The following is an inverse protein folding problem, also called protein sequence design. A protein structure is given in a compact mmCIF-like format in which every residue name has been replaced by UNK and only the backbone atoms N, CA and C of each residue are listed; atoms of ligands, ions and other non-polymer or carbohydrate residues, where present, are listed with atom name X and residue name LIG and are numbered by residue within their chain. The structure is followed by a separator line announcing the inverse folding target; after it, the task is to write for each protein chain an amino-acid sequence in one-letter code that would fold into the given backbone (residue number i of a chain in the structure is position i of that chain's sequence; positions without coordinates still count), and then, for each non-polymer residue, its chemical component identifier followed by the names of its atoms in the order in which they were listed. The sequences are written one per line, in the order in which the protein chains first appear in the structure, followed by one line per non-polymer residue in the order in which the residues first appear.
data_IF_158692858145
#
_entry.id   IF_158692858145
#
_cell.length_a   1.000
_cell.length_b   1.000
_cell.length_c   1.000
_cell.angle_alpha   90.00
_cell.angle_beta   90.00
_cell.angle_gamma   90.00
#
_symmetry.space_group_name_H-M   'P 1'
#
loop_
_entity.id
_entity.type
_entity.pdbx_description
1 polymer ?
#
# COMPACT_ATOMS: atom_id res chain seq x y z
N UNK A 1 4.14 22.82 17.69
CA UNK A 1 2.77 23.49 16.86
C UNK A 1 2.59 23.02 15.74
N UNK A 2 1.54 23.84 15.48
CA UNK A 2 0.75 23.49 14.42
C UNK A 2 2.09 24.22 13.11
N UNK A 3 1.75 23.30 11.96
CA UNK A 3 2.62 23.72 10.90
C UNK A 3 1.18 24.52 9.85
N UNK A 4 1.07 25.82 9.23
CA UNK A 4 0.26 26.19 8.84
C UNK A 4 0.41 26.19 7.40
N UNK A 5 -0.62 25.43 6.80
CA UNK A 5 -0.20 24.79 5.24
C UNK A 5 0.72 23.55 4.72
N UNK A 6 0.86 23.03 5.89
CA UNK A 6 1.51 21.74 5.85
C UNK A 6 0.22 20.25 6.17
N UNK A 7 0.11 19.28 5.19
CA UNK A 7 -0.76 18.37 5.11
C UNK A 7 0.44 17.03 5.32
N UNK A 8 0.12 16.12 6.17
CA UNK A 8 1.01 14.81 6.67
C UNK A 8 -0.24 14.06 6.27
N UNK A 9 0.04 12.75 5.23
CA UNK A 9 -0.42 12.09 4.72
C UNK A 9 0.45 10.28 5.18
N UNK A 10 -0.20 9.31 5.23
CA UNK A 10 0.42 8.17 5.45
C UNK A 10 0.92 7.73 4.12
N UNK A 11 1.59 6.57 3.83
CA UNK A 11 1.92 5.91 2.67
C UNK A 11 2.59 4.77 2.86
N UNK A 12 2.11 3.74 2.34
CA UNK A 12 2.57 2.26 2.42
C UNK A 12 2.67 1.84 1.05
N UNK A 13 4.15 0.92 1.25
CA UNK A 13 4.94 0.22 0.38
C UNK A 13 6.06 -0.16 1.12
N UNK A 14 6.93 -1.31 -0.01
CA UNK A 14 8.40 -2.32 0.29
C UNK A 14 9.41 -1.25 -0.33
N UNK A 15 10.28 -1.70 -0.21
CA UNK A 15 11.48 -1.40 -1.37
C UNK A 15 11.20 -2.02 -2.58
N UNK A 16 10.88 -3.35 -2.15
CA UNK A 16 10.20 -4.08 -3.84
C UNK A 16 9.26 -3.53 -4.50
N UNK A 17 8.20 -3.23 -3.82
CA UNK A 17 6.99 -2.64 -4.22
C UNK A 17 6.81 -1.55 -3.86
N UNK A 18 7.03 -0.16 -4.59
CA UNK A 18 7.23 1.30 -3.40
C UNK A 18 6.19 1.96 -3.65
N UNK A 19 5.92 2.41 -2.70
CA UNK A 19 4.66 3.13 -3.02
C UNK A 19 3.32 2.87 -3.28
N UNK A 20 2.68 1.22 -2.87
CA UNK A 20 1.60 0.83 -3.10
C UNK A 20 0.28 1.91 -3.03
N UNK A 21 0.53 2.33 -1.94
CA UNK A 21 -0.74 3.49 -1.31
C UNK A 21 -0.17 4.43 -1.36
N UNK A 22 -1.29 5.80 -1.65
CA UNK A 22 -1.39 7.30 -1.00
C UNK A 22 -2.42 7.56 0.36
N UNK A 23 -1.68 8.54 0.97
CA UNK A 23 -2.96 8.84 2.32
C UNK A 23 -3.46 10.14 1.75
N UNK A 24 -4.67 10.77 2.70
CA UNK A 24 -5.90 11.67 1.61
C UNK A 24 -4.69 13.01 2.75
N UNK A 25 -4.38 13.60 2.07
CA UNK A 25 -3.77 14.68 2.20
C UNK A 25 -5.26 16.11 2.20
N UNK A 26 -6.23 15.71 2.01
CA UNK A 26 -7.20 16.88 2.06
C UNK A 26 -7.51 16.86 3.76
N UNK A 27 -8.31 18.18 3.86
CA UNK A 27 -8.88 18.82 5.18
C UNK A 27 -10.27 18.73 5.17
N UNK A 28 -10.93 18.29 3.89
CA UNK A 28 -12.58 18.02 4.23
C UNK A 28 -12.59 16.37 4.88
N UNK A 29 -13.78 16.01 5.57
CA UNK A 29 -14.25 15.32 7.01
C UNK A 29 -14.03 13.75 6.81
N UNK A 30 -14.18 13.35 5.07
CA UNK A 30 -13.99 12.18 4.63
C UNK A 30 -12.54 11.95 4.41
N UNK A 31 -12.02 13.17 3.61
CA UNK A 31 -10.56 12.81 4.09
C UNK A 31 -9.91 12.84 5.41
N UNK A 32 -10.11 13.45 6.53
CA UNK A 32 -9.77 12.81 7.53
C UNK A 32 -10.20 11.61 8.63
N UNK A 33 -11.52 11.06 8.05
CA UNK A 33 -11.60 9.66 8.93
C UNK A 33 -11.23 8.89 7.76
N UNK A 34 -10.81 8.69 6.63
CA UNK A 34 -10.00 7.69 5.93
C UNK A 34 -8.51 7.69 6.49
N UNK A 35 -7.80 8.86 6.40
CA UNK A 35 -6.45 9.08 6.96
C UNK A 35 -6.43 8.46 8.64
N UNK A 36 -7.22 8.56 9.37
CA UNK A 36 -6.87 8.49 10.96
C UNK A 36 -7.14 6.60 10.69
N UNK A 37 -7.80 6.07 9.58
CA UNK A 37 -8.50 4.52 9.82
C UNK A 37 -7.54 3.57 9.10
N UNK A 38 -7.10 4.09 7.71
CA UNK A 38 -6.12 3.60 6.20
C UNK A 38 -4.89 4.07 6.23
N UNK A 39 -4.36 3.34 5.69
CA UNK A 39 -2.36 3.65 4.94
C UNK A 39 -2.88 4.29 3.79
N UNK A 40 -4.25 4.66 2.83
CA UNK A 40 -4.26 5.43 2.05
C UNK A 40 -5.24 4.38 1.02
N UNK A 41 -5.48 4.90 -0.33
CA UNK A 41 -5.63 4.30 -0.97
C UNK A 41 -4.83 3.54 -2.54
N UNK A 42 -5.04 2.21 -3.29
CA UNK A 42 -4.23 2.06 -4.20
C UNK A 42 -4.13 3.15 -4.93
N UNK A 43 -2.47 3.20 -5.65
CA UNK A 43 -2.49 4.15 -6.43
C UNK A 43 -1.69 3.62 -7.59
N UNK A 44 -1.92 3.44 -8.58
CA UNK A 44 -1.07 2.97 -9.74
C UNK A 44 -0.25 1.80 -9.48
N UNK A 45 -0.81 0.54 -8.76
CA UNK A 45 -0.94 -0.68 -8.36
C UNK A 45 -1.95 -1.64 -8.42
N UNK A 46 -1.82 -2.79 -8.98
CA UNK A 46 -2.96 -3.60 -8.89
C UNK A 46 -2.63 -4.60 -7.19
N UNK A 47 -3.50 -4.74 -6.77
CA UNK A 47 -3.37 -5.06 -5.09
C UNK A 47 -4.43 -6.50 -4.86
N UNK A 48 -4.12 -7.38 -4.11
CA UNK A 48 -5.33 -8.25 -3.54
C UNK A 48 -4.63 -8.69 -2.47
N UNK A 49 -5.85 -9.06 -1.45
CA UNK A 49 -5.80 -9.63 -0.13
C UNK A 49 -5.77 -10.61 -0.30
N UNK A 50 -5.09 -12.13 0.16
CA UNK A 50 -4.91 -13.48 -0.52
C UNK A 50 -5.03 -14.53 0.76
N UNK A 51 -5.53 -15.55 1.08
CA UNK A 51 -4.83 -16.45 2.00
C UNK A 51 -3.99 -17.09 2.35
N UNK A 52 -3.66 -18.01 3.25
CA UNK A 52 -2.72 -18.90 3.07
C UNK A 52 -2.62 -19.67 1.47
N UNK A 53 -3.68 -20.25 1.22
CA UNK A 53 -3.77 -21.00 -0.18
C UNK A 53 -3.63 -19.68 -1.33
N UNK A 54 -3.49 -18.82 -1.56
CA UNK A 54 -3.22 -18.23 -2.41
C UNK A 54 -4.64 -17.09 -3.00
N UNK A 55 -5.51 -17.63 -2.71
CA UNK A 55 -6.95 -17.26 -2.96
C UNK A 55 -7.39 -16.11 -2.50
N UNK A 56 -8.21 -14.94 -3.62
CA UNK A 56 -8.51 -14.07 -3.20
C UNK A 56 -9.95 -13.61 -1.77
N UNK A 57 -9.29 -12.73 -1.02
CA UNK A 57 -10.08 -12.94 -0.07
C UNK A 57 -10.87 -11.76 -0.38
N UNK A 58 -12.13 -11.48 0.20
CA UNK A 58 -13.58 -10.42 -0.07
C UNK A 58 -13.14 -9.51 1.00
N UNK A 59 -13.76 -8.18 0.54
CA UNK A 59 -13.62 -6.89 1.39
C UNK A 59 -13.56 -7.19 2.92
N UNK A 60 -13.16 -6.71 3.72
CA UNK A 60 -13.18 -6.70 5.22
C UNK A 60 -12.78 -7.94 5.86
N UNK A 61 -12.13 -8.89 4.99
CA UNK A 61 -11.08 -10.15 5.34
C UNK A 61 -9.89 -9.72 5.59
N UNK A 62 -8.95 -10.43 7.17
CA UNK A 62 -7.61 -10.41 7.01
C UNK A 62 -6.95 -10.86 6.23
N UNK A 63 -5.58 -11.01 5.65
CA UNK A 63 -4.86 -11.79 5.19
C UNK A 63 -3.57 -10.86 4.03
N UNK A 64 -3.08 -11.48 3.37
CA UNK A 64 -1.46 -11.15 2.86
C UNK A 64 -1.96 -10.04 1.70
N UNK A 65 -1.09 -9.37 1.94
CA UNK A 65 -1.10 -8.25 0.37
C UNK A 65 0.10 -8.41 -0.83
N UNK A 66 -0.67 -9.16 -1.52
CA UNK A 66 -0.27 -9.41 -3.02
C UNK A 66 0.20 -7.82 -4.05
N UNK A 67 0.73 -7.36 -4.58
CA UNK A 67 0.85 -6.26 -5.36
C UNK A 67 1.02 -6.49 -6.42
N UNK A 68 0.81 -6.21 -7.89
CA UNK A 68 1.76 -5.91 -9.23
C UNK A 68 1.26 -4.43 -9.79
N UNK A 69 2.56 -3.54 -10.46
CA UNK A 69 2.82 -2.60 -10.68
C UNK A 69 3.92 -2.66 -11.76
N UNK A 70 3.70 -1.21 -12.58
CA UNK A 70 5.02 -0.77 -13.05
C UNK A 70 6.28 -0.45 -12.70
N UNK A 71 6.78 -0.39 -11.21
CA UNK A 71 7.52 -0.06 -10.16
C UNK A 71 7.69 -1.15 -9.13
N UNK A 72 7.31 -2.46 -9.49
CA UNK A 72 8.16 -3.58 -9.14
C UNK A 72 9.64 -3.13 -9.47
N UNK A 73 10.55 -3.77 -8.30
CA UNK A 73 11.97 -4.13 -8.66
C UNK A 73 11.95 -4.70 -9.21
N UNK A 74 13.45 -5.08 -9.84
CA UNK A 74 13.92 -5.97 -10.60
C UNK A 74 14.36 -7.23 -10.10
N UNK A 75 14.13 -7.46 -8.85
CA UNK A 75 14.93 -8.56 -8.32
C UNK A 75 16.15 -7.86 -7.30
N UNK A 76 16.56 -9.03 -6.39
CA UNK A 76 17.25 -8.80 -5.75
C UNK A 76 18.52 -9.53 -6.28
N UNK A 77 19.89 -9.18 -5.94
CA UNK A 77 21.10 -9.33 -6.17
C UNK A 77 21.81 -11.17 -6.05
N UNK A 78 20.87 -11.73 -5.37
CA UNK A 78 20.71 -13.52 -5.36
C UNK A 78 19.18 -13.71 -6.03
N UNK A 79 19.58 -14.88 -7.16
CA UNK A 79 18.41 -14.95 -8.02
C UNK A 79 17.08 -15.54 -7.00
N UNK A 80 17.94 -16.61 -5.72
CA UNK A 80 17.21 -17.27 -4.79
C UNK A 80 15.93 -16.39 -4.26
N UNK A 81 16.61 -15.68 -3.67
CA UNK A 81 15.91 -14.46 -3.00
C UNK A 81 14.48 -14.19 -3.48
N UNK A 82 15.11 -13.59 -4.61
CA UNK A 82 14.19 -13.00 -6.22
C UNK A 82 12.98 -13.98 -6.59
N UNK A 83 13.73 -15.61 -6.49
CA UNK A 83 12.27 -16.62 -6.53
C UNK A 83 11.58 -16.68 -5.56
N UNK A 84 11.91 -16.50 -4.49
CA UNK A 84 11.35 -16.64 -3.21
C UNK A 84 9.98 -15.29 -2.32
N UNK A 85 10.45 -13.98 -3.25
CA UNK A 85 9.69 -13.10 -2.87
C UNK A 85 9.00 -12.89 -4.22
#
# INVERSE_FOLDING_TARGET
AALPGLAAFRVYGSSECPMITQGYPGTDPASAEAAAVTDGAVTGWEVKVVDDAGRTLPPGAEGEILARGPALFRGYTDPDATAEA
#
